data_IF_017916663462
#
_entry.id   IF_017916663462
#
_cell.length_a   1.000
_cell.length_b   1.000
_cell.length_c   1.000
_cell.angle_alpha   90.00
_cell.angle_beta   90.00
_cell.angle_gamma   90.00
#
_symmetry.space_group_name_H-M   'P 1'
#
loop_
_entity.id
_entity.type
_entity.pdbx_description
1 polymer ?
#
# COMPACT_ATOMS: atom_id res chain seq x y z
N UNK A 1 17.59 -33.61 10.35
CA UNK A 1 18.78 -32.81 9.54
C UNK A 1 18.40 -31.67 8.87
N UNK A 2 17.89 -32.16 7.30
CA UNK A 2 17.51 -31.30 6.47
C UNK A 2 16.44 -30.01 6.78
N UNK A 3 15.20 -30.40 7.17
CA UNK A 3 14.40 -29.08 7.44
C UNK A 3 14.87 -28.27 8.19
N UNK A 4 15.93 -28.72 8.96
CA UNK A 4 15.97 -27.27 10.06
C UNK A 4 17.35 -26.83 9.33
N UNK A 5 18.02 -27.14 8.39
CA UNK A 5 19.10 -26.57 7.15
C UNK A 5 18.35 -25.57 6.66
N UNK A 6 17.18 -25.92 6.30
CA UNK A 6 16.09 -25.36 5.30
C UNK A 6 16.07 -23.96 6.43
N UNK A 7 15.50 -23.95 7.44
CA UNK A 7 15.28 -23.18 8.40
C UNK A 7 16.50 -22.23 8.57
N UNK A 8 17.54 -22.48 8.94
CA UNK A 8 18.70 -21.74 9.49
C UNK A 8 19.07 -21.27 7.97
N UNK A 9 19.24 -21.49 6.76
CA UNK A 9 19.75 -20.69 5.51
C UNK A 9 18.60 -20.09 5.25
N UNK A 10 17.14 -20.23 5.38
CA UNK A 10 16.21 -19.04 5.49
C UNK A 10 16.62 -17.97 6.30
N UNK A 11 17.26 -17.99 7.01
CA UNK A 11 16.83 -17.10 8.47
C UNK A 11 18.36 -16.45 7.84
N UNK A 12 19.66 -16.86 7.95
CA UNK A 12 20.66 -16.31 7.61
C UNK A 12 21.27 -14.95 6.43
N UNK A 13 19.90 -14.62 6.37
CA UNK A 13 19.96 -13.22 5.41
C UNK A 13 18.95 -12.05 5.71
N UNK A 14 19.30 -10.85 5.46
CA UNK A 14 18.81 -9.63 6.54
C UNK A 14 17.87 -9.40 5.91
N UNK A 15 17.66 -9.03 4.86
CA UNK A 15 16.32 -9.26 3.72
C UNK A 15 15.30 -9.40 4.40
N UNK A 16 15.16 -11.60 4.51
CA UNK A 16 14.07 -12.22 5.38
C UNK A 16 14.07 -11.93 6.45
N UNK A 17 15.33 -11.34 7.53
CA UNK A 17 15.23 -11.22 8.85
C UNK A 17 14.04 -10.34 9.05
N UNK A 18 14.25 -8.62 7.93
CA UNK A 18 13.31 -7.49 7.76
C UNK A 18 11.62 -7.73 7.69
N UNK A 19 11.41 -9.02 6.62
CA UNK A 19 10.49 -9.36 6.66
C UNK A 19 9.67 -10.15 7.45
N UNK A 20 10.78 -10.88 8.66
CA UNK A 20 9.78 -11.74 10.04
C UNK A 20 9.58 -10.63 10.89
N UNK A 21 10.66 -9.67 10.90
CA UNK A 21 10.47 -8.58 12.18
C UNK A 21 9.34 -7.95 11.84
N UNK A 22 8.92 -7.52 10.25
CA UNK A 22 7.84 -6.49 9.84
C UNK A 22 6.33 -7.64 10.36
N UNK A 23 6.29 -8.86 9.59
CA UNK A 23 5.38 -9.91 9.95
C UNK A 23 5.34 -10.22 11.33
N UNK A 24 6.09 -10.05 12.34
CA UNK A 24 5.93 -10.04 13.90
C UNK A 24 4.47 -8.87 14.50
N UNK A 25 4.62 -7.39 13.77
CA UNK A 25 3.61 -6.76 14.11
C UNK A 25 1.88 -7.23 13.44
N UNK A 26 2.09 -7.98 12.29
CA UNK A 26 0.93 -8.12 11.44
C UNK A 26 0.58 -8.90 10.20
N UNK A 27 0.04 -9.25 9.94
CA UNK A 27 -0.41 -10.05 8.44
C UNK A 27 0.03 -8.61 7.39
N UNK A 28 0.84 -8.88 6.42
CA UNK A 28 1.15 -8.50 5.18
C UNK A 28 0.98 -8.30 4.10
N UNK A 29 0.32 -7.73 2.55
CA UNK A 29 0.85 -8.16 1.41
C UNK A 29 2.13 -7.68 0.82
N UNK A 30 2.65 -8.30 -0.14
CA UNK A 30 3.98 -8.19 -0.84
C UNK A 30 3.80 -6.33 -1.39
N UNK A 31 2.99 -5.80 -1.40
CA UNK A 31 3.64 -4.23 -1.69
C UNK A 31 3.99 -3.69 -0.03
N UNK A 32 3.23 -4.13 0.89
CA UNK A 32 3.32 -3.14 1.89
C UNK A 32 4.41 -3.62 2.66
N UNK A 33 5.05 -5.06 2.66
CA UNK A 33 6.18 -5.55 2.73
C UNK A 33 7.78 -5.08 2.09
N UNK A 34 7.33 -4.41 0.63
CA UNK A 34 8.19 -3.62 -0.35
C UNK A 34 8.31 -2.19 0.16
N UNK A 35 7.54 -1.51 0.97
CA UNK A 35 7.18 -0.13 1.24
C UNK A 35 8.51 -0.24 2.60
N UNK A 36 7.86 -1.34 3.64
CA UNK A 36 8.07 -0.93 4.83
C UNK A 36 9.72 -1.20 4.92
N UNK A 37 10.28 -2.23 3.70
CA UNK A 37 11.83 -3.00 3.99
C UNK A 37 12.66 -2.18 3.19
N UNK A 38 11.73 -1.26 2.18
CA UNK A 38 12.92 -0.51 1.44
C UNK A 38 13.13 -0.89 0.24
N UNK A 39 12.67 -1.77 -0.50
CA UNK A 39 13.14 -2.81 -1.82
C UNK A 39 12.04 -2.81 -3.14
N UNK A 40 12.39 -3.49 -3.43
CA UNK A 40 11.35 -3.67 -4.84
C UNK A 40 10.29 -4.94 -4.74
N UNK A 41 9.22 -5.02 -4.97
CA UNK A 41 8.75 -6.16 -4.95
C UNK A 41 8.68 -7.12 -5.30
N UNK A 42 9.22 -7.36 -7.00
CA UNK A 42 9.97 -9.06 -6.86
C UNK A 42 11.43 -9.10 -6.26
N UNK A 43 11.79 -8.54 -5.57
CA UNK A 43 12.70 -8.86 -4.49
C UNK A 43 12.09 -9.44 -3.37
N UNK A 44 11.12 -8.48 -3.04
CA UNK A 44 10.53 -9.27 -1.50
C UNK A 44 9.48 -10.64 -2.18
N UNK A 45 9.20 -10.59 -3.04
CA UNK A 45 8.45 -11.86 -3.63
C UNK A 45 9.38 -12.69 -3.57
N UNK A 46 10.66 -12.62 -4.41
CA UNK A 46 11.40 -13.86 -4.27
C UNK A 46 11.68 -14.48 -2.55
N UNK A 47 12.19 -13.58 -1.76
CA UNK A 47 12.41 -14.05 -0.21
C UNK A 47 11.25 -14.29 0.10
N UNK A 48 9.87 -14.09 -0.10
CA UNK A 48 8.75 -14.45 0.77
C UNK A 48 8.34 -16.26 -0.07
N UNK A 49 9.04 -16.27 -1.23
CA UNK A 49 9.02 -18.02 -1.58
C UNK A 49 10.34 -18.56 -0.84
N UNK A 50 10.90 -18.25 -0.32
CA UNK A 50 12.52 -19.03 0.37
C UNK A 50 11.50 -18.80 1.75
N UNK A 51 11.27 -18.28 2.37
CA UNK A 51 10.34 -18.56 3.80
C UNK A 51 9.14 -19.21 3.78
N UNK A 52 8.26 -19.41 2.59
CA UNK A 52 7.39 -20.07 2.42
C UNK A 52 7.59 -21.72 2.43
N UNK A 53 9.01 -21.89 1.47
CA UNK A 53 9.40 -23.44 1.56
C UNK A 53 10.02 -23.91 2.34
N UNK A 54 10.99 -22.87 3.59
CA UNK A 54 11.49 -23.01 4.70
C UNK A 54 10.24 -23.22 6.21
N UNK A 55 8.81 -22.94 5.29
CA UNK A 55 7.76 -23.07 6.57
C UNK A 55 7.49 -22.23 7.65
N UNK A 56 8.42 -20.84 7.51
CA UNK A 56 8.23 -20.38 8.34
C UNK A 56 6.97 -19.23 8.41
N UNK A 57 6.38 -18.67 7.61
CA UNK A 57 5.61 -18.33 6.86
C UNK A 57 4.34 -18.75 6.33
N UNK A 58 3.44 -17.86 6.09
CA UNK A 58 1.64 -18.95 5.32
C UNK A 58 1.59 -17.97 4.73
N UNK A 59 0.56 -17.77 3.46
CA UNK A 59 -0.12 -16.82 2.70
C UNK A 59 -1.36 -17.06 2.50
N UNK A 60 -2.71 -16.00 2.93
CA UNK A 60 -3.80 -16.21 3.26
C UNK A 60 -4.36 -15.12 1.81
N UNK A 61 -4.96 -15.52 0.88
CA UNK A 61 -5.87 -15.30 -0.24
C UNK A 61 -6.86 -14.72 0.26
N UNK A 62 -7.08 -12.92 -0.05
CA UNK A 62 -7.58 -11.83 0.57
C UNK A 62 -8.21 -11.01 -0.77
N UNK A 63 -9.32 -11.44 -1.88
CA UNK A 63 -9.39 -10.19 -2.71
C UNK A 63 -8.54 -10.76 -3.72
N UNK A 64 -7.84 -9.56 -4.47
CA UNK A 64 -6.93 -9.74 -5.08
C UNK A 64 -5.60 -10.03 -4.96
N UNK A 65 -5.25 -9.87 -3.32
CA UNK A 65 -3.78 -9.28 -3.06
C UNK A 65 -3.94 -11.29 -1.98
N UNK A 66 -2.78 -11.52 -1.59
CA UNK A 66 -2.40 -12.87 -0.49
C UNK A 66 -1.39 -11.59 0.41
N UNK A 67 -1.88 -11.99 1.59
CA UNK A 67 -1.59 -12.04 3.07
C UNK A 67 -0.46 -12.62 3.80
N UNK A 68 0.63 -12.39 3.88
CA UNK A 68 1.55 -13.05 4.75
C UNK A 68 1.54 -12.90 6.20
N UNK A 69 1.53 -14.00 6.73
CA UNK A 69 1.70 -14.08 8.39
C UNK A 69 3.10 -15.18 9.03
N UNK A 70 3.27 -15.05 10.06
CA UNK A 70 4.63 -15.98 10.58
C UNK A 70 3.61 -17.00 10.75
N UNK A 71 4.29 -18.29 10.85
CA UNK A 71 3.50 -19.55 10.94
C UNK A 71 3.80 -19.86 12.24
N UNK A 72 2.99 -19.34 13.31
CA UNK A 72 3.24 -19.84 14.59
C UNK A 72 2.49 -21.17 14.88
N UNK A 73 2.03 -22.28 14.32
CA UNK A 73 1.51 -23.20 14.42
C UNK A 73 2.34 -24.64 15.73
N UNK A 74 3.97 -24.26 15.28
CA UNK A 74 4.75 -25.09 15.08
C UNK A 74 4.87 -24.82 16.56
N UNK A 75 5.88 -25.09 17.70
CA UNK A 75 6.05 -24.31 18.89
C UNK A 75 7.42 -23.96 19.06
N UNK A 76 8.35 -24.78 18.75
CA UNK A 76 9.71 -24.15 17.72
C UNK A 76 10.00 -23.19 17.05
N UNK A 77 9.07 -23.38 15.99
CA UNK A 77 8.89 -22.36 14.80
C UNK A 77 8.75 -21.07 15.54
N UNK A 78 7.37 -20.82 16.67
CA UNK A 78 6.99 -19.75 17.42
C UNK A 78 8.02 -19.26 18.23
N UNK A 79 8.73 -19.84 18.91
CA UNK A 79 9.93 -19.32 20.18
C UNK A 79 10.81 -18.99 19.28
N UNK A 80 11.46 -19.63 18.04
CA UNK A 80 12.34 -18.77 17.25
C UNK A 80 12.17 -17.60 16.47
N UNK A 81 10.87 -17.41 15.92
CA UNK A 81 10.53 -16.25 15.45
C UNK A 81 10.35 -15.35 16.36
N UNK A 82 9.37 -15.22 17.13
CA UNK A 82 9.32 -14.79 18.45
C UNK A 82 10.70 -13.91 19.21
N UNK A 83 11.66 -14.65 19.34
CA UNK A 83 13.07 -14.29 20.11
C UNK A 83 13.84 -14.02 19.01
N UNK A 84 13.79 -13.74 17.39
CA UNK A 84 14.06 -13.11 16.71
C UNK A 84 13.56 -11.78 16.30
N UNK A 85 12.22 -11.88 16.13
CA UNK A 85 11.16 -10.48 16.33
C UNK A 85 11.94 -9.50 17.54
N UNK A 86 11.79 -10.31 18.94
CA UNK A 86 12.52 -9.30 20.09
C UNK A 86 13.80 -8.80 19.69
N UNK A 87 14.75 -9.75 19.42
CA UNK A 87 16.22 -9.08 18.87
C UNK A 87 16.18 -8.06 18.47
N UNK A 88 15.28 -8.34 17.01
CA UNK A 88 15.74 -7.04 16.26
C UNK A 88 14.92 -5.34 16.25
N UNK A 89 13.97 -5.63 16.79
CA UNK A 89 13.17 -4.32 17.47
C UNK A 89 14.09 -3.42 18.58
N UNK A 90 15.01 -4.14 18.86
CA UNK A 90 16.24 -3.50 19.80
C UNK A 90 17.44 -2.58 18.68
N UNK A 91 16.91 -2.70 16.76
CA UNK A 91 18.23 -2.59 15.75
C UNK A 91 17.58 -1.90 14.71
N UNK A 92 16.89 -0.53 15.14
CA UNK A 92 16.34 0.68 13.71
C UNK A 92 15.16 0.21 12.78
N UNK A 93 14.35 0.37 13.68
CA UNK A 93 13.19 0.88 12.84
C UNK A 93 13.18 2.29 12.91
N UNK A 94 14.19 3.50 11.91
CA UNK A 94 13.63 4.66 11.29
C UNK A 94 12.71 4.60 11.77
N UNK A 95 11.90 5.80 13.02
CA UNK A 95 10.61 6.04 12.76
C UNK A 95 9.68 7.61 12.24
N UNK A 96 10.52 7.96 11.37
CA UNK A 96 10.49 8.77 10.41
C UNK A 96 9.73 9.13 9.03
N UNK A 97 10.20 7.66 8.52
CA UNK A 97 9.77 7.54 7.31
C UNK A 97 8.27 6.79 7.06
N UNK A 98 7.50 6.63 8.76
CA UNK A 98 6.21 6.02 8.56
C UNK A 98 5.15 6.90 8.22
N UNK A 99 5.16 8.25 8.06
CA UNK A 99 4.04 9.43 8.21
C UNK A 99 3.91 10.25 7.34
N UNK A 100 4.10 10.32 6.21
CA UNK A 100 4.15 10.83 4.95
C UNK A 100 4.05 10.40 3.79
N UNK A 101 3.44 8.94 3.62
CA UNK A 101 2.56 8.51 2.78
C UNK A 101 1.35 7.66 3.56
N UNK A 102 0.87 7.70 4.29
CA UNK A 102 -0.03 6.82 4.72
C UNK A 102 -1.44 7.57 4.26
N UNK A 103 -2.15 7.22 2.54
CA UNK A 103 -3.46 7.96 2.39
C UNK A 103 -4.66 7.46 3.55
N UNK A 104 -4.30 6.53 4.33
CA UNK A 104 -4.96 6.22 5.75
C UNK A 104 -4.30 6.81 7.15
N UNK A 105 -5.11 8.11 7.66
CA UNK A 105 -4.07 8.51 8.59
C UNK A 105 -4.63 7.97 10.05
N UNK A 106 -4.57 6.68 10.00
CA UNK A 106 -4.80 6.06 11.58
C UNK A 106 -3.37 5.52 12.02
N UNK A 107 -3.32 5.73 13.23
CA UNK A 107 -1.88 5.17 13.81
C UNK A 107 -2.13 3.48 14.21
N UNK A 108 -0.98 2.63 13.63
CA UNK A 108 -0.72 0.84 13.53
C UNK A 108 -1.87 0.53 15.09
N UNK A 109 -1.51 1.13 16.09
CA UNK A 109 -2.53 0.49 16.83
C UNK A 109 -3.86 -0.26 17.03
N UNK A 110 -4.38 0.71 16.33
CA UNK A 110 -5.83 0.67 16.06
C UNK A 110 -6.69 -0.53 14.90
N UNK A 111 -5.83 -1.05 14.10
CA UNK A 111 -6.48 -1.77 13.30
C UNK A 111 -6.42 -3.41 14.21
N UNK A 112 -6.87 -3.37 15.40
CA UNK A 112 -6.95 -4.46 16.03
C UNK A 112 -8.21 -4.29 16.56
N UNK A 113 -9.13 -5.42 15.46
CA UNK A 113 -10.51 -5.92 16.28
C UNK A 113 -12.19 -4.62 15.71
N UNK A 114 -12.75 -5.28 14.82
CA UNK A 114 -13.82 -4.74 14.59
C UNK A 114 -14.47 -5.23 15.78
N UNK A 115 -14.91 -4.30 17.16
CA UNK A 115 -16.36 -4.80 17.93
C UNK A 115 -16.34 -2.77 18.58
N UNK A 116 -17.47 -2.40 18.14
CA UNK A 116 -18.42 -1.54 18.86
C UNK A 116 -19.03 -0.10 18.16
N UNK A 117 -19.84 -0.62 17.10
CA UNK A 117 -20.52 0.36 16.17
C UNK A 117 -21.30 1.25 17.74
N UNK A 118 -20.94 2.67 17.71
CA UNK A 118 -21.26 3.53 18.66
C UNK A 118 -22.58 3.91 17.57
N UNK A 119 -23.54 3.72 17.77
CA UNK A 119 -24.98 3.88 17.31
C UNK A 119 -25.36 5.47 16.91
N UNK A 120 -24.93 6.31 17.21
CA UNK A 120 -24.69 7.95 16.66
C UNK A 120 -24.42 8.70 15.21
N UNK A 121 -23.31 7.77 14.82
CA UNK A 121 -22.98 8.06 13.36
C UNK A 121 -23.66 7.49 12.07
N UNK A 122 -24.85 7.66 12.34
CA UNK A 122 -26.07 7.40 11.15
C UNK A 122 -26.28 8.65 10.49
N UNK A 123 -25.49 9.59 10.47
CA UNK A 123 -26.28 10.63 9.72
C UNK A 123 -25.46 11.52 9.04
N UNK A 124 -24.08 10.83 8.88
CA UNK A 124 -23.30 11.52 8.14
C UNK A 124 -22.10 10.60 7.45
N UNK A 125 -21.94 9.72 7.36
CA UNK A 125 -21.61 8.38 6.56
C UNK A 125 -21.53 7.60 5.57
N UNK A 126 -21.58 7.80 4.47
CA UNK A 126 -22.04 7.22 2.96
C UNK A 126 -20.72 7.08 2.51
N UNK A 127 -19.81 5.77 3.46
CA UNK A 127 -18.85 5.87 2.67
C UNK A 127 -19.17 4.02 1.98
N UNK A 128 -19.30 4.79 0.14
CA UNK A 128 -19.34 4.06 -1.25
C UNK A 128 -17.73 4.18 -1.47
N UNK A 129 -17.39 2.84 -1.53
CA UNK A 129 -15.80 2.39 -2.50
C UNK A 129 -15.55 3.71 -4.10
N UNK A 130 -14.99 3.94 -3.49
CA UNK A 130 -14.93 4.52 -5.62
C UNK A 130 -15.30 6.24 -5.98
N UNK A 131 -14.74 6.85 -6.71
CA UNK A 131 -15.17 8.12 -7.63
C UNK A 131 -15.83 9.15 -5.91
N UNK A 132 -14.45 9.96 -5.95
CA UNK A 132 -15.05 10.55 -4.82
C UNK A 132 -15.92 11.93 -4.98
N UNK A 133 -16.86 12.17 -4.25
CA UNK A 133 -17.88 13.40 -4.46
C UNK A 133 -17.52 14.70 -4.36
N UNK A 134 -17.29 15.04 -6.00
CA UNK A 134 -17.00 16.43 -6.51
C UNK A 134 -15.98 16.50 -7.06
N UNK A 135 -16.15 18.09 -7.30
CA UNK A 135 -14.10 18.29 -7.85
C UNK A 135 -14.67 19.10 -9.58
N UNK A 136 -13.54 18.71 -10.45
CA UNK A 136 -14.21 19.41 -11.64
C UNK A 136 -13.36 18.23 -12.68
N UNK A 137 -13.53 17.76 -13.76
CA UNK A 137 -13.15 17.20 -14.69
C UNK A 137 -12.49 18.20 -15.63
N UNK A 138 -11.31 18.40 -16.17
CA UNK A 138 -10.47 19.53 -17.15
C UNK A 138 -10.14 18.99 -17.88
N UNK A 139 -9.98 19.38 -19.36
CA UNK A 139 -9.93 18.93 -20.74
C UNK A 139 -8.25 19.54 -20.66
N UNK A 140 -7.63 18.31 -21.01
CA UNK A 140 -5.88 18.18 -21.33
C UNK A 140 -5.60 19.07 -22.76
N UNK A 141 -6.44 19.65 -22.91
CA UNK A 141 -6.44 20.08 -24.71
C UNK A 141 -6.96 21.39 -24.81
N UNK A 142 -7.95 22.16 -23.93
CA UNK A 142 -8.79 23.29 -24.51
C UNK A 142 -9.03 23.75 -22.75
N UNK A 143 -8.45 23.15 -21.75
CA UNK A 143 -8.67 23.60 -20.78
C UNK A 143 -10.06 23.90 -20.50
N UNK A 144 -11.38 23.37 -21.04
CA UNK A 144 -12.39 23.37 -20.85
C UNK A 144 -12.87 22.58 -19.24
N UNK A 145 -13.56 22.77 -18.37
CA UNK A 145 -14.03 22.52 -17.09
C UNK A 145 -15.46 22.35 -16.84
N UNK A 146 -15.87 21.14 -16.56
CA UNK A 146 -17.02 20.64 -15.86
C UNK A 146 -17.06 20.24 -14.81
N UNK A 147 -18.08 20.25 -13.81
CA UNK A 147 -18.32 19.20 -12.34
C UNK A 147 -18.01 18.22 -12.53
N UNK A 148 -17.43 17.29 -11.44
CA UNK A 148 -17.29 15.77 -11.69
C UNK A 148 -18.50 15.16 -11.41
N UNK A 149 -19.53 14.70 -11.69
CA UNK A 149 -20.23 13.83 -11.85
C UNK A 149 -20.06 12.61 -10.93
N UNK A 150 -20.78 12.27 -9.66
CA UNK A 150 -20.87 10.81 -8.86
C UNK A 150 -20.94 9.81 -9.53
N UNK A 151 -20.08 8.83 -9.48
CA UNK A 151 -20.18 7.55 -9.69
C UNK A 151 -19.04 7.31 -11.35
N UNK A 152 -19.08 8.41 -12.09
CA UNK A 152 -18.41 8.71 -13.44
C UNK A 152 -16.77 8.99 -13.51
N UNK A 153 -16.15 8.08 -13.60
CA UNK A 153 -14.87 8.69 -14.05
C UNK A 153 -14.44 9.64 -14.64
N UNK A 154 -13.68 10.71 -14.77
CA UNK A 154 -13.33 12.07 -15.34
C UNK A 154 -13.09 10.87 -17.09
N UNK A 155 -12.51 10.16 -16.84
CA UNK A 155 -11.92 9.10 -17.76
C UNK A 155 -13.03 8.87 -19.19
N UNK A 156 -13.78 8.83 -18.73
CA UNK A 156 -15.14 8.47 -19.25
C UNK A 156 -16.02 9.32 -19.76
N UNK A 157 -16.05 10.86 -19.30
CA UNK A 157 -16.74 11.61 -19.95
C UNK A 157 -15.31 12.43 -20.41
N UNK A 158 -16.47 13.03 -21.97
CA UNK A 158 -15.95 13.73 -22.97
C UNK A 158 -15.89 15.37 -23.28
N UNK A 159 -15.02 15.89 -23.33
CA UNK A 159 -14.93 17.43 -23.49
C UNK A 159 -16.22 18.31 -24.52
N UNK A 160 -16.98 18.72 -24.13
CA UNK A 160 -17.90 19.61 -24.70
C UNK A 160 -17.20 20.07 -25.91
N UNK A 161 -16.14 20.83 -25.59
CA UNK A 161 -15.72 21.75 -26.33
C UNK A 161 -15.05 21.19 -27.55
N UNK A 162 -14.21 20.48 -27.43
CA UNK A 162 -12.95 19.43 -28.52
C UNK A 162 -13.28 17.90 -28.35
N UNK A 163 -14.03 17.14 -27.53
CA UNK A 163 -14.45 15.91 -27.92
C UNK A 163 -13.12 14.58 -27.55
N UNK A 164 -12.25 15.74 -26.40
CA UNK A 164 -10.83 14.22 -26.35
C UNK A 164 -11.57 14.06 -24.84
N UNK A 165 -10.94 12.92 -24.16
CA UNK A 165 -11.40 12.65 -22.48
C UNK A 165 -10.94 13.48 -21.80
N UNK A 166 -11.68 13.94 -20.72
CA UNK A 166 -11.68 14.68 -19.44
C UNK A 166 -10.38 13.88 -18.66
N UNK A 167 -9.80 14.48 -17.93
CA UNK A 167 -9.06 14.47 -16.50
C UNK A 167 -9.31 14.97 -15.18
N UNK A 168 -9.23 14.15 -13.69
CA UNK A 168 -9.23 15.20 -12.66
C UNK A 168 -8.50 16.02 -12.36
N UNK A 169 -9.16 17.59 -12.20
CA UNK A 169 -8.43 18.31 -11.84
C UNK A 169 -7.69 18.25 -10.52
N UNK A 170 -6.28 18.98 -9.92
CA UNK A 170 -5.11 18.17 -9.37
C UNK A 170 -5.03 17.20 -9.13
N UNK A 171 -5.12 16.41 -10.22
CA UNK A 171 -4.26 14.94 -10.28
C UNK A 171 -3.09 14.81 -10.92
N UNK A 172 -2.30 13.93 -10.97
CA UNK A 172 -0.76 13.75 -11.43
C UNK A 172 -0.76 14.15 -12.96
N UNK A 173 -1.74 13.78 -13.88
CA UNK A 173 -2.12 13.69 -15.46
C UNK A 173 -1.87 15.23 -15.35
N UNK A 174 -2.68 16.02 -14.49
CA UNK A 174 -3.50 17.38 -15.07
C UNK A 174 -2.27 18.27 -14.83
N UNK A 175 -1.38 18.21 -13.55
CA UNK A 175 -0.21 18.69 -13.47
C UNK A 175 1.10 18.36 -14.90
N UNK A 176 1.18 17.26 -14.98
CA UNK A 176 2.34 17.07 -16.21
C UNK A 176 1.48 17.71 -17.54
N UNK A 177 0.19 18.35 -17.65
CA UNK A 177 -0.30 19.05 -18.89
C UNK A 177 0.09 20.57 -18.19
N UNK A 178 0.04 20.76 -17.57
CA UNK A 178 -0.31 22.44 -17.04
C UNK A 178 1.80 22.43 -17.05
N UNK A 179 2.44 21.82 -16.92
CA UNK A 179 3.88 21.81 -16.89
C UNK A 179 4.39 21.95 -17.96
N UNK A 180 3.78 21.48 -19.36
CA UNK A 180 4.09 21.29 -21.05
C UNK A 180 3.57 22.61 -21.01
N UNK A 181 2.12 23.40 -21.05
CA UNK A 181 2.06 24.50 -21.15
C UNK A 181 2.29 25.88 -21.31
N UNK A 182 2.69 26.14 -19.83
CA UNK A 182 4.06 27.01 -19.02
C UNK A 182 4.99 27.03 -19.87
N UNK A 183 5.72 26.06 -20.59
CA UNK A 183 6.67 26.01 -21.27
C UNK A 183 6.67 27.21 -22.37
N UNK A 184 5.46 26.85 -23.12
CA UNK A 184 5.16 27.71 -24.51
C UNK A 184 5.36 28.85 -24.48
N UNK A 185 5.11 29.53 -23.06
CA UNK A 185 4.72 31.04 -23.06
C UNK A 185 5.74 31.49 -22.43
N UNK A 186 6.97 30.98 -22.15
CA UNK A 186 8.22 31.83 -21.79
C UNK A 186 9.51 31.97 -22.63
N UNK A 187 9.21 31.34 -23.88
CA UNK A 187 10.14 31.56 -25.23
C UNK A 187 9.72 32.84 -25.87
N UNK A 188 8.44 33.20 -26.09
CA UNK A 188 7.84 34.26 -26.70
C UNK A 188 8.14 35.49 -25.73
N UNK A 189 8.75 36.05 -24.97
CA UNK A 189 9.10 37.23 -24.23
C UNK A 189 10.46 37.39 -24.36
#
# INVERSE_FOLDING_TARGET
MNKLLKIFKALSDETRLKIISALSEGEMCVNELAITIGTTQPNVSFHLGILLEAGLITGRQSGKNIFYSLKISDLFIRLLLLGIAERLKSTNFNEETFYSNNKCGLKPKLCRRRTFFNKEDTMNNKFGRGLGAGGFCVCPSCGEKIPHKRGVSCRDEVCPKCGKRMVREGGYHHTLVKESEDKDTNDNK
#
